data_IF_054678372350
#
_entry.id   IF_054678372350
#
_cell.length_a   1.000
_cell.length_b   1.000
_cell.length_c   1.000
_cell.angle_alpha   90.00
_cell.angle_beta   90.00
_cell.angle_gamma   90.00
#
_symmetry.space_group_name_H-M   'P 1'
#
loop_
_entity.id
_entity.type
_entity.pdbx_description
1 polymer ?
#
# COMPACT_ATOMS: atom_id res chain seq x y z
N UNK A 1 -22.28 -11.29 6.47
CA UNK A 1 -21.69 -10.52 5.67
C UNK A 1 -21.23 -11.16 4.25
N UNK A 2 -21.37 -10.97 3.11
CA UNK A 2 -20.97 -11.61 1.83
C UNK A 2 -20.27 -10.67 1.10
N UNK A 3 -18.75 -10.71 0.66
CA UNK A 3 -18.07 -9.96 -0.13
C UNK A 3 -18.78 -10.24 -1.97
N UNK A 4 -19.04 -8.83 -2.42
CA UNK A 4 -19.42 -8.87 -3.81
C UNK A 4 -18.11 -8.63 -4.91
N UNK A 5 -17.23 -7.54 -4.03
CA UNK A 5 -15.99 -7.68 -4.95
C UNK A 5 -14.91 -7.20 -4.10
N UNK A 6 -13.68 -7.14 -4.45
CA UNK A 6 -12.37 -7.16 -3.76
C UNK A 6 -11.49 -6.17 -5.32
N UNK A 7 -10.98 -5.22 -4.91
CA UNK A 7 -10.40 -4.58 -5.99
C UNK A 7 -8.98 -4.06 -5.12
N UNK A 8 -7.30 -4.08 -5.92
CA UNK A 8 -6.55 -3.44 -5.29
C UNK A 8 -5.88 -2.63 -6.13
N UNK A 9 -5.12 -1.55 -5.42
CA UNK A 9 -4.67 -0.64 -6.31
C UNK A 9 -3.24 -0.77 -5.98
N UNK A 10 -2.25 -0.62 -6.45
CA UNK A 10 -0.92 -0.12 -6.16
C UNK A 10 -1.01 1.15 -6.33
N UNK A 11 -0.52 2.43 -5.37
CA UNK A 11 -0.79 3.50 -5.92
C UNK A 11 0.94 4.34 -5.91
N UNK A 12 1.19 5.41 -6.07
CA UNK A 12 2.24 5.70 -6.14
C UNK A 12 1.90 7.34 -5.57
N UNK A 13 2.15 7.62 -4.25
CA UNK A 13 2.34 8.99 -3.60
C UNK A 13 3.67 9.36 -3.38
N UNK A 14 4.09 10.98 -3.85
CA UNK A 14 5.20 11.16 -4.11
C UNK A 14 5.46 11.87 -2.71
N UNK A 15 6.39 12.10 -1.49
CA UNK A 15 7.05 12.57 -0.72
C UNK A 15 6.94 13.87 -1.17
N UNK A 16 7.22 14.70 -0.13
CA UNK A 16 7.46 16.30 -0.18
C UNK A 16 8.91 16.63 -0.56
N UNK A 17 9.46 15.78 0.29
CA UNK A 17 10.87 15.60 0.21
C UNK A 17 11.40 13.92 -0.12
N UNK A 18 12.05 13.35 -0.22
CA UNK A 18 12.84 12.02 -0.38
C UNK A 18 13.11 11.79 0.91
N UNK A 19 13.10 10.72 1.80
CA UNK A 19 12.97 9.86 2.73
C UNK A 19 14.55 8.89 2.68
N UNK A 20 15.79 9.60 3.10
CA UNK A 20 16.47 8.66 3.31
C UNK A 20 17.51 8.15 4.45
N UNK A 21 18.22 7.28 4.92
CA UNK A 21 18.25 6.23 5.55
C UNK A 21 19.64 5.81 5.46
N UNK A 22 20.67 5.22 6.26
CA UNK A 22 22.28 4.81 5.79
C UNK A 22 21.86 3.74 4.75
N UNK A 23 20.80 3.22 4.63
CA UNK A 23 20.89 1.90 3.59
C UNK A 23 20.10 1.80 2.80
N UNK A 24 19.09 3.03 2.30
CA UNK A 24 17.93 2.97 1.00
C UNK A 24 17.24 4.59 1.32
N UNK A 25 16.93 4.92 0.15
CA UNK A 25 16.21 6.04 0.00
C UNK A 25 14.73 5.95 -0.81
N UNK A 26 13.72 6.32 -0.24
CA UNK A 26 12.80 6.91 -0.83
C UNK A 26 11.79 7.87 -1.55
N UNK A 27 11.60 8.13 -2.44
CA UNK A 27 10.66 9.17 -3.00
C UNK A 27 9.11 8.84 -2.90
N UNK A 28 9.03 8.28 -2.30
CA UNK A 28 7.09 8.20 -1.82
C UNK A 28 6.92 6.75 -1.69
N UNK A 29 5.58 7.04 -1.04
CA UNK A 29 4.49 5.79 -0.86
C UNK A 29 4.06 4.71 -1.77
N UNK A 30 3.75 3.65 -1.71
CA UNK A 30 3.71 2.45 -2.27
C UNK A 30 2.84 1.72 -2.05
N UNK A 31 1.83 2.37 -1.47
CA UNK A 31 0.67 1.43 -0.05
C UNK A 31 -0.28 0.38 -1.62
N UNK A 32 -0.49 -0.56 -1.29
CA UNK A 32 -1.90 -1.28 -1.88
C UNK A 32 -2.99 -0.29 -0.98
N UNK A 33 -4.18 0.26 -1.81
CA UNK A 33 -5.16 0.03 -1.56
C UNK A 33 -6.25 -0.92 -1.57
N UNK A 34 -7.19 -1.50 -0.58
CA UNK A 34 -7.73 -2.31 -1.15
C UNK A 34 -9.95 -1.65 -0.91
N UNK A 35 -9.88 -2.15 -1.94
CA UNK A 35 -11.71 -1.71 -1.75
C UNK A 35 -12.45 -2.65 -2.35
N UNK A 36 -13.44 -3.02 -0.73
CA UNK A 36 -14.00 -3.85 -0.83
C UNK A 36 -15.29 -3.85 -0.65
N UNK A 37 -16.14 -3.92 -1.72
CA UNK A 37 -18.01 -3.85 -1.61
C UNK A 37 -18.24 -4.87 -1.16
N UNK A 38 -20.06 -4.23 -0.35
CA UNK A 38 -20.74 -5.63 0.15
C UNK A 38 -21.80 -4.63 0.99
N UNK A 39 -22.79 -5.61 0.56
CA UNK A 39 -24.55 -5.11 1.17
C UNK A 39 -24.48 -3.95 0.90
N UNK A 40 -24.13 -2.88 -0.28
CA UNK A 40 -24.42 -1.86 -0.38
C UNK A 40 -23.03 -0.47 0.00
N UNK A 41 -22.58 -1.05 0.82
CA UNK A 41 -21.57 -0.49 1.15
C UNK A 41 -19.88 -0.77 1.04
N UNK A 42 -19.18 0.20 0.53
CA UNK A 42 -17.78 0.40 0.44
C UNK A 42 -17.07 0.82 1.45
N UNK A 43 -16.16 -0.31 1.93
CA UNK A 43 -15.21 -0.15 2.29
C UNK A 43 -13.83 -0.17 2.30
N UNK A 44 -13.16 0.80 2.82
CA UNK A 44 -11.10 0.54 2.27
C UNK A 44 -10.46 0.10 3.16
N UNK A 45 -9.61 -0.09 2.60
CA UNK A 45 -8.40 -0.51 3.38
C UNK A 45 -6.49 -0.17 3.07
N UNK A 46 -5.68 -0.33 4.03
CA UNK A 46 -4.31 0.25 3.17
C UNK A 46 -3.27 -0.97 3.82
N UNK A 47 -2.61 -1.38 2.71
CA UNK A 47 -1.21 -1.90 3.50
C UNK A 47 -0.17 -0.71 2.76
N UNK A 48 0.17 -0.62 4.13
CA UNK A 48 1.64 0.25 4.06
C UNK A 48 2.61 -0.21 3.62
N UNK A 49 3.03 -1.21 3.03
CA UNK A 49 4.24 -2.11 2.84
C UNK A 49 4.83 -1.43 1.70
N UNK A 50 6.04 -1.42 1.61
CA UNK A 50 6.81 -0.47 0.90
C UNK A 50 7.01 -1.57 -0.51
N UNK A 51 7.57 -0.89 -1.40
CA UNK A 51 8.35 -2.17 -2.64
C UNK A 51 9.63 -2.91 -2.28
N UNK A 52 10.07 -2.77 -1.42
CA UNK A 52 11.30 -3.25 -1.04
C UNK A 52 11.31 -3.89 0.47
N UNK A 53 11.82 -4.83 0.94
CA UNK A 53 11.83 -5.54 2.20
C UNK A 53 12.59 -5.07 3.06
N UNK A 54 13.05 -3.70 3.29
CA UNK A 54 13.87 -2.90 3.74
C UNK A 54 13.38 -2.34 5.40
N UNK A 55 11.69 -2.31 5.45
CA UNK A 55 11.17 -2.09 7.04
C UNK A 55 10.75 -3.66 7.78
N UNK A 56 10.46 -4.71 6.64
CA UNK A 56 9.77 -6.28 6.58
C UNK A 56 10.15 -7.20 6.41
N UNK A 57 9.06 -8.34 6.37
CA UNK A 57 9.62 -9.42 5.59
C UNK A 57 8.47 -9.94 4.61
N UNK A 58 7.09 -8.52 4.41
CA UNK A 58 5.76 -8.91 3.99
C UNK A 58 6.27 -8.71 2.81
N UNK A 59 7.32 -8.29 2.29
CA UNK A 59 7.91 -8.04 0.58
C UNK A 59 8.98 -9.14 0.46
N UNK A 60 9.08 -9.10 -0.76
CA UNK A 60 10.46 -10.10 -0.62
C UNK A 60 10.74 -9.74 -2.25
N UNK A 61 11.13 -8.99 -3.07
CA UNK A 61 11.39 -8.02 -4.51
C UNK A 61 11.91 -6.70 -3.79
#
# INVERSE_FOLDING_TARGET
MRIERVELREVFLPYVAPFETSGWREEGCHAVIVRIDAEGITAWGESPVGRHPFYNEENTR
#
